data_IF_711617156387
#
_entry.id   IF_711617156387
#
_cell.length_a   1.000
_cell.length_b   1.000
_cell.length_c   1.000
_cell.angle_alpha   90.00
_cell.angle_beta   90.00
_cell.angle_gamma   90.00
#
_symmetry.space_group_name_H-M   'P 1'
#
loop_
_entity.id
_entity.type
_entity.pdbx_description
1 polymer ?
#
# COMPACT_ATOMS: atom_id res chain seq x y z
N UNK A 1 44.42 68.98 -14.68
CA UNK A 1 43.55 68.45 -14.03
C UNK A 1 42.88 67.75 -15.15
N UNK A 2 42.86 66.23 -14.75
CA UNK A 2 41.76 65.84 -15.07
C UNK A 2 42.01 63.92 -14.84
N UNK A 3 41.53 63.93 -13.87
CA UNK A 3 41.33 62.54 -12.81
C UNK A 3 40.14 62.40 -11.76
N UNK A 4 38.76 62.46 -12.26
CA UNK A 4 38.01 61.85 -11.32
C UNK A 4 36.46 61.20 -12.44
N UNK A 5 36.66 60.83 -13.31
CA UNK A 5 35.78 60.62 -14.36
C UNK A 5 35.39 59.21 -14.19
N UNK A 6 36.70 58.19 -14.54
CA UNK A 6 36.51 56.64 -14.25
C UNK A 6 35.93 55.55 -13.48
N UNK A 7 36.01 56.17 -12.37
CA UNK A 7 35.70 55.19 -11.06
C UNK A 7 34.15 55.31 -10.52
N UNK A 8 33.26 56.12 -11.06
CA UNK A 8 31.98 56.24 -10.48
C UNK A 8 31.42 55.58 -11.73
N UNK A 9 32.03 55.56 -13.24
CA UNK A 9 31.38 54.64 -13.92
C UNK A 9 31.60 52.99 -13.78
N UNK A 10 32.47 52.75 -12.98
CA UNK A 10 32.64 50.98 -13.08
C UNK A 10 31.96 50.43 -12.01
N UNK A 11 31.77 51.23 -10.68
CA UNK A 11 30.90 51.47 -9.41
C UNK A 11 29.43 50.68 -9.99
N UNK A 12 29.05 52.05 -10.78
CA UNK A 12 27.27 52.03 -11.68
C UNK A 12 27.08 50.65 -12.10
N UNK A 13 27.90 50.14 -12.99
CA UNK A 13 28.18 48.48 -13.95
C UNK A 13 27.91 47.90 -12.89
N UNK A 14 28.81 47.37 -11.94
CA UNK A 14 28.81 46.29 -11.19
C UNK A 14 27.73 46.12 -10.19
N UNK A 15 27.33 47.19 -9.64
CA UNK A 15 25.85 47.39 -9.27
C UNK A 15 24.19 47.10 -9.75
N UNK A 16 24.51 47.43 -11.44
CA UNK A 16 23.82 46.85 -12.00
C UNK A 16 23.67 45.92 -12.70
N UNK A 17 24.97 44.85 -12.72
CA UNK A 17 25.23 43.73 -13.30
C UNK A 17 24.63 42.69 -11.99
N UNK A 18 25.05 42.84 -10.42
CA UNK A 18 24.51 42.58 -9.49
C UNK A 18 23.12 42.58 -9.20
N UNK A 19 22.10 43.49 -9.80
CA UNK A 19 20.57 43.54 -9.32
C UNK A 19 19.91 42.79 -10.80
N UNK A 20 21.29 42.38 -11.65
CA UNK A 20 20.38 41.63 -12.48
C UNK A 20 20.45 39.72 -12.04
N UNK A 21 21.34 39.66 -11.62
CA UNK A 21 21.68 38.43 -10.86
C UNK A 21 20.54 38.32 -9.80
N UNK A 22 20.18 39.16 -9.04
CA UNK A 22 19.09 38.67 -8.04
C UNK A 22 17.89 39.08 -8.88
N UNK A 23 17.55 39.35 -9.70
CA UNK A 23 16.18 39.28 -10.58
C UNK A 23 15.88 37.89 -11.48
N UNK A 24 16.74 36.95 -11.23
CA UNK A 24 16.50 35.57 -11.72
C UNK A 24 16.35 34.52 -10.84
N UNK A 25 15.81 35.24 -9.12
CA UNK A 25 15.17 34.10 -8.70
C UNK A 25 13.75 34.80 -8.72
N UNK A 26 13.12 34.99 -9.48
CA UNK A 26 11.85 35.27 -9.46
C UNK A 26 10.81 33.79 -9.77
N UNK A 27 10.27 33.73 -8.40
CA UNK A 27 9.39 32.61 -8.17
C UNK A 27 8.15 32.63 -9.58
N UNK A 28 8.46 32.27 -10.70
CA UNK A 28 7.62 31.80 -11.75
C UNK A 28 6.30 31.37 -10.58
N UNK A 29 5.75 32.03 -10.44
CA UNK A 29 4.32 31.60 -10.07
C UNK A 29 3.47 31.48 -11.66
N UNK A 30 3.18 29.75 -11.49
CA UNK A 30 2.26 28.76 -12.55
C UNK A 30 0.93 29.34 -12.29
N UNK A 31 0.59 30.26 -12.93
CA UNK A 31 -0.79 30.73 -12.62
C UNK A 31 -1.90 29.88 -13.27
N UNK A 32 -1.87 28.47 -12.83
CA UNK A 32 -2.57 27.56 -13.37
C UNK A 32 -3.96 27.57 -13.30
N UNK A 33 -4.65 28.33 -14.33
CA UNK A 33 -6.10 28.71 -14.53
C UNK A 33 -6.91 27.30 -15.18
N UNK A 34 -6.84 26.11 -14.87
CA UNK A 34 -7.78 25.58 -15.12
C UNK A 34 -9.30 26.14 -14.97
N UNK A 35 -9.62 26.15 -16.95
CA UNK A 35 -10.34 26.37 -17.16
C UNK A 35 -11.56 24.88 -17.45
N UNK A 36 -12.88 25.14 -16.26
CA UNK A 36 -13.66 23.95 -16.81
C UNK A 36 -14.98 23.52 -18.03
N UNK A 37 -14.74 25.21 -18.89
CA UNK A 37 -15.35 25.11 -19.94
C UNK A 37 -15.33 23.98 -21.06
N UNK A 38 -16.81 23.95 -21.14
CA UNK A 38 -17.00 22.59 -21.80
C UNK A 38 -16.81 21.00 -21.54
N UNK A 39 -16.85 21.17 -20.16
CA UNK A 39 -16.52 19.75 -19.26
C UNK A 39 -17.67 19.20 -18.91
N UNK A 40 -18.08 18.15 -19.63
CA UNK A 40 -19.73 17.48 -19.63
C UNK A 40 -19.44 16.78 -18.28
N UNK A 41 -19.90 17.52 -17.21
CA UNK A 41 -20.24 15.90 -15.80
C UNK A 41 -21.00 15.33 -16.04
N UNK A 42 -21.25 14.18 -16.27
CA UNK A 42 -22.31 13.01 -16.76
C UNK A 42 -22.84 13.37 -14.81
N UNK A 43 -24.42 12.45 -14.70
CA UNK A 43 -24.74 12.50 -13.76
C UNK A 43 -24.36 11.29 -13.30
N UNK A 44 -24.10 11.61 -11.74
CA UNK A 44 -23.67 10.03 -10.97
C UNK A 44 -24.65 9.81 -9.92
N UNK A 45 -24.64 8.42 -9.85
CA UNK A 45 -25.50 7.56 -9.01
C UNK A 45 -24.42 6.59 -8.09
N UNK A 46 -24.03 7.04 -7.49
CA UNK A 46 -23.76 6.07 -6.21
C UNK A 46 -24.60 5.63 -4.90
N UNK A 47 -25.24 4.51 -4.86
CA UNK A 47 -26.05 4.41 -4.02
C UNK A 47 -25.10 3.23 -3.59
N UNK A 48 -23.61 3.14 -3.69
CA UNK A 48 -22.66 2.22 -2.78
C UNK A 48 -21.69 2.85 -2.24
N UNK A 49 -21.63 2.13 -0.94
CA UNK A 49 -20.22 2.73 0.05
C UNK A 49 -19.50 1.69 -0.28
N UNK A 50 -17.98 1.52 -0.95
CA UNK A 50 -16.53 0.65 -0.56
C UNK A 50 -15.75 1.41 0.49
N UNK A 51 -15.52 0.99 1.53
CA UNK A 51 -14.33 1.24 2.11
C UNK A 51 -13.06 0.33 1.88
N UNK A 52 -11.80 1.30 2.21
CA UNK A 52 -10.64 0.78 1.31
C UNK A 52 -10.53 0.09 -0.14
N UNK A 53 -10.84 0.91 -1.10
CA UNK A 53 -11.08 0.58 -2.43
C UNK A 53 -9.76 0.04 -2.97
N UNK A 54 -10.06 -0.40 -3.90
CA UNK A 54 -9.25 -1.50 -4.87
C UNK A 54 -10.02 -1.71 -6.03
N UNK A 55 -9.20 -1.16 -7.09
CA UNK A 55 -10.05 -1.05 -8.54
C UNK A 55 -9.50 -2.21 -9.53
N UNK A 56 -10.12 -2.60 -10.54
CA UNK A 56 -9.77 -3.65 -11.35
C UNK A 56 -10.51 -3.28 -12.61
N UNK A 57 -10.26 -2.95 -13.61
CA UNK A 57 -10.93 -3.10 -15.26
C UNK A 57 -10.84 -3.74 -15.77
N UNK A 58 -11.83 -4.51 -15.87
CA UNK A 58 -11.72 -5.87 -16.66
C UNK A 58 -12.96 -6.38 -17.63
N UNK A 59 -12.91 -6.66 -18.65
CA UNK A 59 -14.68 -7.46 -19.70
C UNK A 59 -15.03 -5.99 -19.98
N UNK A 60 -14.42 -4.67 -20.13
CA UNK A 60 -15.02 -3.39 -20.68
C UNK A 60 -15.86 -3.07 -19.09
N UNK A 61 -15.76 -3.30 -18.56
CA UNK A 61 -16.74 -2.94 -16.70
C UNK A 61 -15.32 -2.62 -15.91
N UNK A 62 -15.57 -1.80 -14.72
CA UNK A 62 -14.54 -1.31 -13.55
C UNK A 62 -15.26 -2.18 -12.10
N UNK A 63 -14.65 -3.01 -12.04
CA UNK A 63 -14.98 -3.82 -10.54
C UNK A 63 -14.18 -2.85 -9.38
N UNK A 64 -14.75 -2.46 -7.97
CA UNK A 64 -14.48 -2.34 -6.76
C UNK A 64 -14.16 -3.31 -5.78
N UNK A 65 -13.36 -3.56 -5.14
CA UNK A 65 -13.26 -4.47 -4.38
C UNK A 65 -13.14 -3.48 -3.07
N UNK A 66 -13.48 -3.83 -1.85
CA UNK A 66 -12.69 -3.24 -0.77
C UNK A 66 -13.63 -4.23 1.21
N UNK A 67 -13.19 -3.38 1.97
CA UNK A 67 -13.37 -4.21 3.55
C UNK A 67 -14.63 -4.73 3.75
N UNK A 68 -14.49 -5.58 4.94
CA UNK A 68 -15.71 -5.65 5.16
C UNK A 68 -16.72 -6.67 4.06
N UNK A 69 -16.21 -7.55 3.18
CA UNK A 69 -16.28 -8.14 1.63
C UNK A 69 -17.37 -7.64 0.99
N UNK A 70 -17.37 -5.82 0.91
CA UNK A 70 -17.98 -5.07 -0.43
C UNK A 70 -17.61 -5.39 -1.61
N UNK A 71 -18.23 -5.01 -2.64
CA UNK A 71 -17.48 -4.42 -3.84
C UNK A 71 -18.76 -4.47 -4.58
N UNK A 72 -18.53 -3.17 -5.88
CA UNK A 72 -19.37 -2.79 -7.14
C UNK A 72 -19.01 -2.73 -7.70
N UNK A 73 -19.66 -2.41 -9.10
CA UNK A 73 -19.15 -2.59 -10.60
C UNK A 73 -20.02 -1.35 -10.97
N UNK A 74 -18.81 -0.89 -12.45
CA UNK A 74 -19.45 0.21 -12.90
C UNK A 74 -18.70 0.38 -14.90
N UNK A 75 -19.44 0.18 -15.46
CA UNK A 75 -18.94 0.57 -17.20
C UNK A 75 -18.45 2.22 -17.45
N UNK A 76 -19.00 3.04 -16.75
CA UNK A 76 -18.23 4.22 -16.80
C UNK A 76 -17.72 5.11 -15.71
N UNK A 77 -17.96 4.35 -14.67
CA UNK A 77 -16.99 5.24 -13.06
C UNK A 77 -17.84 6.22 -12.57
N UNK A 78 -19.08 6.65 -13.10
CA UNK A 78 -19.89 7.28 -12.48
C UNK A 78 -21.31 6.69 -12.05
N UNK A 79 -21.50 5.81 -12.78
CA UNK A 79 -22.64 4.59 -11.98
C UNK A 79 -22.52 3.50 -11.87
N UNK A 80 -22.50 3.41 -10.52
CA UNK A 80 -22.55 2.27 -9.48
C UNK A 80 -23.44 1.28 -9.02
N UNK A 81 -23.24 0.06 -9.36
CA UNK A 81 -23.97 -0.88 -9.23
C UNK A 81 -23.23 -1.71 -8.21
N UNK A 82 -23.97 -1.93 -6.80
CA UNK A 82 -23.45 -2.76 -5.58
C UNK A 82 -23.43 -4.79 -6.41
N UNK A 83 -22.24 -5.38 -6.11
CA UNK A 83 -22.53 -7.01 -6.30
C UNK A 83 -22.31 -7.47 -5.21
N UNK A 84 -21.63 -6.91 -4.13
CA UNK A 84 -21.81 -7.92 -3.08
C UNK A 84 -21.78 -6.72 -1.50
N UNK A 85 -21.43 -6.86 -0.67
CA UNK A 85 -21.92 -6.34 0.99
C UNK A 85 -22.12 -7.30 1.77
N UNK A 86 -21.11 -7.66 3.26
CA UNK A 86 -21.05 -8.01 3.97
C UNK A 86 -20.68 -9.84 4.28
N UNK A 87 -20.44 -9.93 5.34
CA UNK A 87 -20.29 -11.94 5.57
C UNK A 87 -20.91 -12.54 5.79
N UNK A 88 -20.62 -13.26 4.35
CA UNK A 88 -22.37 -14.52 4.24
C UNK A 88 -21.61 -15.39 3.41
N UNK A 89 -21.82 -16.69 3.72
CA UNK A 89 -21.62 -17.67 2.34
C UNK A 89 -22.48 -17.23 1.25
N UNK A 90 -23.34 -16.65 1.20
CA UNK A 90 -24.45 -16.01 0.15
C UNK A 90 -23.79 -14.60 -1.09
N UNK A 91 -22.52 -14.23 -0.21
CA UNK A 91 -22.31 -13.36 -0.92
C UNK A 91 -21.26 -13.72 -2.34
N UNK A 92 -21.89 -13.18 -3.29
CA UNK A 92 -20.97 -13.61 -4.89
C UNK A 92 -19.98 -13.47 -5.16
N UNK A 93 -18.95 -12.69 -4.09
CA UNK A 93 -17.46 -12.45 -4.55
C UNK A 93 -16.54 -13.61 -3.38
N UNK A 94 -17.22 -13.20 -2.50
CA UNK A 94 -16.24 -13.86 -1.28
C UNK A 94 -16.85 -14.95 -0.22
N UNK A 95 -17.86 -15.44 -1.48
CA UNK A 95 -18.45 -16.40 -0.35
C UNK A 95 -17.75 -17.53 0.22
N UNK A 96 -16.80 -17.66 -0.61
CA UNK A 96 -16.21 -19.19 -1.02
C UNK A 96 -14.61 -18.94 0.04
N UNK A 97 -14.52 -17.85 0.40
CA UNK A 97 -13.65 -17.57 1.53
C UNK A 97 -14.27 -17.66 2.80
N UNK A 98 -14.95 -16.94 3.13
CA UNK A 98 -16.20 -17.01 4.54
C UNK A 98 -16.79 -18.63 4.54
N UNK A 99 -17.07 -19.64 3.41
CA UNK A 99 -17.39 -20.94 3.30
C UNK A 99 -16.18 -22.15 4.19
N UNK A 100 -15.03 -21.44 3.94
CA UNK A 100 -13.66 -22.04 4.35
C UNK A 100 -13.13 -21.37 5.54
N UNK A 101 -14.09 -20.87 6.74
CA UNK A 101 -13.99 -19.68 7.22
C UNK A 101 -12.71 -20.15 8.87
N UNK A 102 -12.97 -21.75 9.25
CA UNK A 102 -11.83 -22.41 9.60
C UNK A 102 -10.46 -22.49 9.46
N UNK A 103 -9.95 -22.46 8.07
CA UNK A 103 -8.97 -21.89 7.56
C UNK A 103 -8.32 -20.76 7.34
N UNK A 104 -9.72 -19.69 6.65
CA UNK A 104 -9.19 -18.29 6.33
C UNK A 104 -9.02 -17.33 7.55
N UNK A 105 -9.59 -17.75 8.55
CA UNK A 105 -9.53 -17.28 9.59
C UNK A 105 -8.90 -17.93 11.02
N UNK A 106 -8.42 -18.88 11.01
CA UNK A 106 -7.19 -19.64 11.66
C UNK A 106 -6.89 -18.69 12.82
N UNK A 107 -6.26 -18.37 12.37
CA UNK A 107 -4.88 -17.62 12.38
C UNK A 107 -5.07 -16.05 13.52
N UNK A 108 -6.16 -15.26 12.46
CA UNK A 108 -6.46 -14.13 13.16
C UNK A 108 -7.86 -13.69 12.37
N UNK A 109 -8.94 -12.76 12.83
CA UNK A 109 -9.94 -11.96 12.62
C UNK A 109 -11.44 -12.55 12.37
N UNK A 110 -11.36 -13.44 12.99
CA UNK A 110 -12.58 -14.11 14.18
C UNK A 110 -12.31 -14.59 15.31
N UNK A 111 -13.69 -14.55 15.88
CA UNK A 111 -13.36 -14.88 17.75
C UNK A 111 -13.60 -16.51 17.93
N UNK A 112 -12.92 -16.94 16.75
CA UNK A 112 -12.85 -18.95 16.88
C UNK A 112 -11.30 -19.03 16.16
N UNK A 113 -10.75 -17.61 15.61
CA UNK A 113 -9.28 -17.28 15.68
C UNK A 113 -8.27 -17.95 16.90
N UNK A 114 -7.07 -17.92 16.69
CA UNK A 114 -5.95 -18.17 17.26
C UNK A 114 -5.76 -17.12 18.36
N UNK A 115 -5.61 -16.35 17.23
CA UNK A 115 -6.02 -14.82 18.25
C UNK A 115 -7.40 -14.21 17.91
N UNK A 116 -7.60 -14.22 18.88
CA UNK A 116 -9.27 -13.80 18.92
C UNK A 116 -9.76 -12.54 18.58
N UNK A 117 -10.55 -11.55 17.89
CA UNK A 117 -11.50 -10.71 18.36
C UNK A 117 -12.49 -10.40 18.94
N UNK A 118 -12.98 -9.48 20.00
CA UNK A 118 -13.76 -9.67 20.15
C UNK A 118 -15.38 -9.41 19.66
N UNK A 119 -15.11 -8.96 18.65
CA UNK A 119 -16.35 -8.68 17.62
C UNK A 119 -16.97 -9.94 17.00
N UNK A 120 -18.13 -9.81 16.76
CA UNK A 120 -19.00 -11.27 16.58
C UNK A 120 -19.23 -11.80 14.75
N UNK A 121 -18.32 -10.65 14.54
CA UNK A 121 -18.03 -10.97 12.42
C UNK A 121 -16.34 -11.23 12.61
N UNK A 122 -15.89 -11.76 11.20
CA UNK A 122 -15.49 -12.02 10.54
C UNK A 122 -14.61 -10.62 10.14
N UNK A 123 -13.42 -10.54 10.36
CA UNK A 123 -12.48 -9.33 9.52
C UNK A 123 -11.89 -9.38 8.34
N UNK A 124 -12.36 -9.08 7.20
CA UNK A 124 -11.60 -9.50 5.95
C UNK A 124 -11.40 -7.74 5.41
N UNK A 125 -10.16 -7.23 5.35
CA UNK A 125 -9.65 -5.81 5.00
C UNK A 125 -9.41 -5.81 3.53
N UNK A 126 -9.26 -4.11 3.37
CA UNK A 126 -8.56 -4.07 1.98
C UNK A 126 -7.86 -4.59 1.05
N UNK A 127 -9.16 -5.34 0.49
CA UNK A 127 -8.20 -6.39 -0.75
C UNK A 127 -7.88 -5.69 -2.07
N UNK A 128 -7.26 -5.92 -2.40
CA UNK A 128 -6.67 -5.70 -3.95
C UNK A 128 -6.56 -7.02 -4.62
N UNK A 129 -6.81 -6.29 -6.28
CA UNK A 129 -7.10 -7.19 -7.06
C UNK A 129 -6.17 -7.51 -8.46
N UNK A 130 -5.76 -8.78 -9.01
CA UNK A 130 -4.75 -8.14 -10.18
C UNK A 130 -5.13 -9.60 -11.15
N UNK A 131 -5.14 -9.30 -12.30
CA UNK A 131 -5.34 -10.32 -13.52
C UNK A 131 -3.56 -10.73 -13.23
N UNK A 132 -3.53 -12.00 -13.21
CA UNK A 132 -1.97 -12.67 -13.76
C UNK A 132 -2.53 -13.77 -14.50
N UNK A 133 -1.74 -12.83 -16.09
CA UNK A 133 -1.09 -13.00 -17.44
C UNK A 133 -0.67 -14.81 -17.44
N UNK A 134 0.17 -14.83 -16.82
CA UNK A 134 0.78 -16.19 -16.61
C UNK A 134 -0.36 -17.48 -16.23
N UNK A 135 -1.17 -17.34 -14.86
CA UNK A 135 -1.96 -18.45 -14.76
C UNK A 135 -3.37 -17.78 -15.56
N UNK A 136 -3.49 -16.94 -16.01
CA UNK A 136 -4.80 -17.05 -16.45
C UNK A 136 -6.06 -16.37 -15.31
N UNK A 137 -5.63 -16.38 -14.61
CA UNK A 137 -6.34 -16.48 -13.22
C UNK A 137 -6.60 -14.66 -12.15
N UNK A 138 -7.86 -14.14 -12.19
CA UNK A 138 -7.42 -13.11 -10.95
C UNK A 138 -7.66 -13.49 -9.72
N UNK A 139 -6.69 -12.57 -8.95
CA UNK A 139 -5.47 -13.18 -7.75
C UNK A 139 -6.01 -12.09 -6.92
N UNK A 140 -7.10 -12.01 -5.72
CA UNK A 140 -7.16 -11.45 -4.60
C UNK A 140 -6.60 -11.11 -3.45
N UNK A 141 -5.64 -10.58 -3.46
CA UNK A 141 -4.86 -10.13 -2.35
C UNK A 141 -5.50 -9.80 -0.86
N UNK A 142 -5.69 -10.19 0.19
CA UNK A 142 -6.60 -9.41 1.42
C UNK A 142 -5.62 -9.63 3.11
N UNK A 143 -6.55 -8.77 3.89
CA UNK A 143 -5.71 -9.63 5.14
C UNK A 143 -7.46 -9.80 5.95
N UNK A 144 -7.05 -10.70 6.50
CA UNK A 144 -8.06 -11.12 8.29
C UNK A 144 -7.09 -10.80 9.35
N UNK A 145 -7.43 -9.75 10.10
CA UNK A 145 -7.27 -9.10 11.11
C UNK A 145 -8.11 -9.46 12.49
N UNK A 146 -7.20 -9.27 13.83
CA UNK A 146 -7.77 -9.42 15.16
C UNK A 146 -7.39 -8.30 15.69
N UNK A 147 -7.56 -6.82 14.87
CA UNK A 147 -7.16 -5.64 15.68
C UNK A 147 -5.54 -5.15 15.83
N UNK A 148 -5.24 -4.23 15.64
CA UNK A 148 -4.11 -3.50 15.85
C UNK A 148 -2.69 -3.59 14.83
N UNK A 149 -2.88 -5.12 15.39
CA UNK A 149 -1.22 -6.00 14.63
C UNK A 149 -1.14 -7.14 14.51
N UNK A 150 -2.44 -7.93 15.09
CA UNK A 150 -2.17 -9.46 15.09
C UNK A 150 -3.15 -9.59 13.34
N UNK A 151 -2.63 -10.12 12.53
CA UNK A 151 -3.07 -9.65 10.82
C UNK A 151 -2.48 -10.83 10.45
N UNK A 152 -3.10 -11.71 9.19
CA UNK A 152 -2.14 -12.30 8.69
C UNK A 152 -2.55 -12.01 6.94
N UNK A 153 -1.65 -12.03 5.87
CA UNK A 153 -2.00 -11.62 4.88
C UNK A 153 -2.53 -12.59 3.89
N UNK A 154 -3.28 -13.46 2.88
CA UNK A 154 -4.15 -13.91 2.42
C UNK A 154 -4.29 -13.95 0.73
N UNK A 155 -4.43 -15.01 0.42
CA UNK A 155 -4.74 -15.11 -1.56
C UNK A 155 -5.82 -15.87 -1.52
N UNK A 156 -7.35 -15.47 -2.01
CA UNK A 156 -8.16 -16.45 -3.45
C UNK A 156 -7.71 -16.03 -4.93
N UNK A 157 -8.10 -17.27 -5.38
CA UNK A 157 -8.32 -17.38 -6.81
C UNK A 157 -9.56 -17.35 -7.42
N UNK A 158 -9.97 -16.42 -8.89
CA UNK A 158 -10.82 -16.32 -9.58
C UNK A 158 -10.90 -16.64 -11.19
N UNK A 159 -12.08 -17.35 -11.76
CA UNK A 159 -11.72 -17.47 -13.13
C UNK A 159 -12.21 -16.30 -13.62
N UNK A 160 -12.77 -15.28 -13.06
CA UNK A 160 -13.73 -14.14 -13.45
C UNK A 160 -13.77 -13.26 -12.33
N UNK A 161 -13.81 -11.96 -12.94
CA UNK A 161 -13.24 -10.50 -12.27
C UNK A 161 -13.69 -9.84 -10.94
N UNK A 162 -15.39 -10.49 -11.08
CA UNK A 162 -16.67 -10.58 -10.05
C UNK A 162 -16.06 -11.79 -9.18
N UNK A 163 -15.32 -12.22 -8.68
CA UNK A 163 -15.69 -13.46 -8.40
C UNK A 163 -16.78 -15.12 -9.10
N UNK A 164 -16.26 -15.37 -8.10
CA UNK A 164 -16.30 -16.11 -6.74
C UNK A 164 -14.50 -16.40 -6.15
N UNK A 165 -14.07 -15.67 -5.26
CA UNK A 165 -12.81 -15.81 -5.13
C UNK A 165 -12.56 -16.55 -3.93
N UNK A 166 -11.98 -17.93 -4.71
CA UNK A 166 -11.69 -19.61 -3.96
C UNK A 166 -10.37 -18.97 -2.89
N UNK A 167 -10.17 -19.48 -1.62
CA UNK A 167 -9.30 -18.98 -0.53
C UNK A 167 -8.51 -20.31 -0.97
N UNK A 168 -6.83 -19.90 -1.12
CA UNK A 168 -5.96 -20.56 -1.40
C UNK A 168 -4.67 -20.69 -0.65
N UNK A 169 -4.72 -19.39 1.00
CA UNK A 169 -4.06 -19.76 1.48
C UNK A 169 -3.03 -18.52 2.16
N UNK A 170 -2.90 -18.63 3.51
CA UNK A 170 -2.25 -16.86 3.70
C UNK A 170 -0.32 -17.54 3.52
N UNK A 171 0.12 -15.64 3.80
CA UNK A 171 1.44 -15.88 3.18
C UNK A 171 2.15 -14.80 3.91
N UNK A 172 1.61 -13.99 4.78
CA UNK A 172 2.19 -13.76 6.01
C UNK A 172 1.78 -12.81 6.76
N UNK A 173 2.54 -13.58 8.31
CA UNK A 173 1.84 -12.92 9.28
C UNK A 173 2.62 -11.68 10.86
N UNK A 174 1.39 -11.71 11.11
CA UNK A 174 2.02 -10.28 11.96
C UNK A 174 1.49 -10.23 13.17
N UNK A 175 1.66 -9.60 14.71
CA UNK A 175 0.95 -9.51 16.24
C UNK A 175 1.26 -11.00 16.74
N UNK A 176 2.08 -12.32 16.56
CA UNK A 176 2.08 -13.18 17.12
C UNK A 176 3.18 -13.54 18.51
N UNK A 177 3.33 -14.02 19.42
CA UNK A 177 4.29 -14.03 20.52
C UNK A 177 4.61 -15.32 20.35
N UNK A 178 5.61 -15.57 21.49
CA UNK A 178 6.06 -16.91 22.01
C UNK A 178 5.29 -18.27 21.84
N UNK A 179 4.00 -17.86 22.09
CA UNK A 179 3.16 -18.68 22.39
C UNK A 179 1.82 -18.99 21.33
N UNK A 180 2.47 -17.91 19.83
CA UNK A 180 1.07 -17.94 18.83
C UNK A 180 2.31 -18.42 17.56
N UNK A 181 3.21 -18.17 17.64
CA UNK A 181 4.00 -18.15 16.77
C UNK A 181 3.86 -19.45 15.73
N UNK A 182 3.57 -20.63 16.56
CA UNK A 182 3.38 -22.07 16.07
C UNK A 182 2.40 -22.55 15.37
N UNK A 183 1.46 -21.68 15.26
CA UNK A 183 0.05 -21.06 14.14
C UNK A 183 0.69 -20.32 13.40
N UNK A 184 1.42 -19.89 12.80
CA UNK A 184 1.92 -19.39 11.35
C UNK A 184 3.14 -20.19 10.73
N UNK A 185 3.55 -19.85 9.56
CA UNK A 185 4.80 -19.75 8.96
C UNK A 185 6.50 -19.71 9.19
N UNK A 186 6.28 -18.87 9.81
CA UNK A 186 7.75 -17.46 10.30
C UNK A 186 8.48 -18.67 10.30
N UNK A 187 8.27 -19.84 11.05
CA UNK A 187 9.29 -20.75 11.73
C UNK A 187 9.87 -22.04 10.23
N UNK A 188 9.39 -22.10 9.36
CA UNK A 188 9.77 -22.40 7.88
C UNK A 188 10.65 -21.06 7.91
N UNK A 189 10.78 -19.87 7.67
CA UNK A 189 11.97 -19.17 6.93
C UNK A 189 12.88 -19.05 7.74
N UNK A 190 12.59 -18.68 9.33
CA UNK A 190 13.68 -18.36 10.03
C UNK A 190 13.81 -18.71 10.97
N UNK A 191 14.69 -19.28 11.93
CA UNK A 191 15.36 -19.98 12.67
C UNK A 191 14.52 -19.69 14.46
N UNK A 192 13.89 -20.11 15.15
CA UNK A 192 13.79 -19.46 16.54
C UNK A 192 14.35 -18.86 17.18
N UNK A 193 15.77 -18.62 17.44
CA UNK A 193 16.44 -17.28 17.72
C UNK A 193 16.46 -16.29 16.58
N UNK A 194 16.25 -16.47 15.07
CA UNK A 194 16.19 -15.30 14.69
C UNK A 194 14.96 -14.68 15.22
N UNK A 195 13.61 -15.37 15.01
CA UNK A 195 12.43 -14.92 15.05
C UNK A 195 12.51 -14.29 16.84
N UNK A 196 13.09 -15.00 17.88
CA UNK A 196 12.43 -14.37 19.09
C UNK A 196 13.44 -13.27 19.14
N UNK A 197 14.56 -12.94 18.80
CA UNK A 197 15.64 -11.87 19.02
C UNK A 197 14.84 -10.81 18.38
N UNK A 198 14.51 -10.79 16.77
CA UNK A 198 13.89 -9.85 16.08
C UNK A 198 12.35 -9.39 16.06
N UNK A 199 11.94 -10.60 15.94
CA UNK A 199 10.49 -10.29 16.13
C UNK A 199 9.90 -10.15 17.66
N UNK A 200 10.32 -10.21 18.13
CA UNK A 200 8.96 -10.43 19.76
C UNK A 200 10.20 -9.39 20.60
N UNK A 201 9.20 -8.31 21.33
CA UNK A 201 9.69 -7.41 21.75
C UNK A 201 9.52 -7.76 23.46
N UNK A 202 9.98 -8.13 24.31
CA UNK A 202 9.56 -8.46 25.72
C UNK A 202 8.25 -9.58 25.43
N UNK A 203 7.14 -9.36 25.77
CA UNK A 203 6.28 -10.51 25.82
C UNK A 203 5.41 -10.64 24.27
N UNK A 204 5.64 -9.37 23.74
CA UNK A 204 4.65 -8.90 22.67
C UNK A 204 5.48 -9.24 20.88
N UNK A 205 4.65 -9.10 20.33
CA UNK A 205 5.32 -8.71 18.63
C UNK A 205 6.36 -7.13 18.80
N UNK A 206 7.53 -7.31 18.48
CA UNK A 206 8.11 -6.27 17.69
C UNK A 206 7.18 -5.10 17.09
N UNK A 207 6.36 -4.71 16.81
CA UNK A 207 5.62 -3.53 16.44
C UNK A 207 6.28 -2.30 15.46
N UNK A 208 6.97 -1.92 16.50
CA UNK A 208 7.95 -0.84 16.33
C UNK A 208 8.74 -1.12 14.99
N UNK A 209 9.40 -2.15 14.68
CA UNK A 209 10.55 -2.84 14.12
C UNK A 209 9.82 -3.26 12.49
N UNK A 210 8.68 -3.60 13.07
CA UNK A 210 7.83 -4.81 11.97
C UNK A 210 6.27 -5.07 11.71
N UNK A 211 5.92 -5.41 10.40
CA UNK A 211 4.99 -4.61 9.88
C UNK A 211 3.54 -5.06 10.65
N UNK A 212 2.64 -4.73 10.49
CA UNK A 212 1.47 -4.61 9.97
C UNK A 212 0.71 -5.34 9.47
N UNK A 213 0.93 -6.95 8.72
CA UNK A 213 0.41 -7.77 7.84
C UNK A 213 -1.04 -7.19 7.18
N UNK A 214 -1.03 -5.96 6.61
CA UNK A 214 -2.21 -5.42 6.44
C UNK A 214 -2.14 -4.72 5.17
N UNK A 215 -2.89 -4.18 4.47
CA UNK A 215 -3.45 -3.27 3.33
C UNK A 215 -2.59 -3.91 1.76
N UNK A 216 -2.71 -4.99 1.33
CA UNK A 216 -1.99 -5.26 0.15
C UNK A 216 -2.19 -4.52 -0.90
N UNK A 217 -1.31 -4.42 -1.42
CA UNK A 217 -1.27 -3.73 -3.37
C UNK A 217 -0.52 -4.39 -3.76
N UNK A 218 -1.15 -5.03 -5.02
CA UNK A 218 -0.15 -5.91 -5.58
C UNK A 218 -0.29 -5.38 -7.00
N UNK A 219 1.13 -5.59 -7.61
CA UNK A 219 1.20 -4.85 -9.16
C UNK A 219 2.65 -5.61 -9.72
N UNK A 220 2.27 -5.00 -11.50
CA UNK A 220 3.80 -5.55 -12.09
C UNK A 220 4.64 -4.17 -12.33
N UNK A 221 6.06 -4.49 -11.97
CA UNK A 221 7.34 -3.91 -12.52
C UNK A 221 7.24 -4.24 -13.70
N UNK A 222 8.19 -2.36 -14.17
CA UNK A 222 8.51 -2.37 -15.47
C UNK A 222 9.21 -3.93 -16.49
N UNK A 223 10.08 -4.82 -15.78
CA UNK A 223 10.56 -5.77 -16.22
C UNK A 223 9.39 -7.22 -16.00
N UNK A 224 7.99 -7.22 -15.67
CA UNK A 224 6.52 -7.77 -15.73
C UNK A 224 7.00 -8.69 -14.12
N UNK A 225 7.71 -7.80 -13.58
CA UNK A 225 7.82 -9.45 -11.94
C UNK A 225 6.67 -8.69 -11.49
N UNK A 226 6.00 -9.21 -10.80
CA UNK A 226 4.67 -9.02 -9.46
C UNK A 226 5.31 -9.04 -8.45
N UNK A 227 4.77 -7.68 -7.49
CA UNK A 227 5.20 -7.77 -6.57
C UNK A 227 3.86 -7.32 -5.44
N UNK A 228 4.14 -7.03 -3.99
CA UNK A 228 3.21 -7.22 -3.11
C UNK A 228 3.56 -5.68 -2.46
N UNK A 229 2.87 -4.58 -2.50
CA UNK A 229 3.74 -3.55 -1.39
C UNK A 229 2.37 -3.75 0.25
N UNK A 230 3.05 -3.76 1.54
CA UNK A 230 2.13 -3.68 2.33
C UNK A 230 1.94 -2.83 3.85
N UNK A 231 1.55 -2.79 4.73
CA UNK A 231 2.12 -2.75 5.58
C UNK A 231 0.82 -1.75 6.61
N UNK A 232 0.69 -1.43 7.54
CA UNK A 232 0.15 -0.16 8.23
C UNK A 232 0.98 0.36 9.29
N UNK A 233 1.17 1.09 9.95
CA UNK A 233 1.61 2.30 10.98
C UNK A 233 2.80 1.01 11.41
N UNK A 234 2.54 0.80 12.22
CA UNK A 234 4.05 -0.55 12.92
C UNK A 234 5.11 -0.36 12.28
N UNK A 235 6.11 -1.25 11.82
CA UNK A 235 6.86 -1.34 11.36
C UNK A 235 7.25 -0.58 9.65
N UNK A 236 6.30 -0.35 9.72
CA UNK A 236 5.94 0.88 8.34
C UNK A 236 5.86 -0.31 7.13
N UNK A 237 5.65 0.11 5.94
CA UNK A 237 5.39 -0.21 4.76
C UNK A 237 6.72 -0.92 3.90
N UNK A 238 6.52 -2.58 3.69
CA UNK A 238 7.17 -3.08 3.11
C UNK A 238 6.88 -3.73 1.59
N UNK A 239 7.81 -4.26 1.17
CA UNK A 239 7.89 -4.75 -0.19
C UNK A 239 8.01 -6.18 -0.28
N UNK A 240 7.58 -6.93 -1.08
CA UNK A 240 7.76 -8.52 -1.29
C UNK A 240 7.72 -8.97 -3.08
N UNK A 241 8.21 -9.82 -3.50
CA UNK A 241 8.12 -10.05 -5.09
C UNK A 241 7.16 -11.29 -4.62
N UNK A 242 6.28 -11.48 -5.75
CA UNK A 242 5.62 -12.96 -5.96
C UNK A 242 5.91 -13.63 -7.24
N UNK A 243 6.09 -14.76 -6.57
CA UNK A 243 6.12 -15.94 -7.78
C UNK A 243 4.64 -15.54 -8.59
N UNK A 244 4.77 -15.23 -10.02
CA UNK A 244 3.72 -15.18 -10.65
C UNK A 244 2.85 -16.93 -11.25
N UNK A 245 3.70 -17.61 -10.92
CA UNK A 245 3.33 -19.18 -11.30
C UNK A 245 2.46 -19.97 -10.11
N UNK A 246 2.44 -19.29 -8.66
CA UNK A 246 1.94 -19.65 -7.37
C UNK A 246 1.02 -18.68 -6.95
N UNK A 247 1.37 -17.13 -7.02
CA UNK A 247 0.56 -16.37 -6.27
C UNK A 247 1.31 -16.26 -4.75
N UNK A 248 2.33 -17.10 -4.83
CA UNK A 248 2.60 -17.15 -3.16
C UNK A 248 3.93 -15.90 -3.38
N UNK A 249 4.49 -14.99 -1.88
CA UNK A 249 5.20 -14.56 -2.08
C UNK A 249 6.88 -15.34 -1.90
N UNK A 250 7.74 -14.18 -2.38
CA UNK A 250 9.34 -15.05 -2.68
C UNK A 250 9.91 -14.10 -1.16
N UNK A 251 10.33 -15.39 -0.22
CA UNK A 251 11.12 -14.47 0.69
C UNK A 251 12.72 -14.51 0.44
N UNK A 252 12.83 -13.59 0.57
CA UNK A 252 14.22 -13.10 0.08
C UNK A 252 15.18 -13.26 1.17
N UNK A 253 17.13 -13.39 1.10
CA UNK A 253 17.65 -13.05 1.58
C UNK A 253 17.99 -12.22 2.48
N UNK A 254 18.40 -12.10 3.87
CA UNK A 254 18.68 -10.99 5.03
C UNK A 254 19.45 -10.34 4.34
N UNK A 255 19.23 -8.59 4.39
CA UNK A 255 20.14 -7.81 3.95
C UNK A 255 19.73 -6.29 5.00
N UNK A 256 20.48 -6.85 6.09
CA UNK A 256 20.11 -5.54 6.95
C UNK A 256 20.64 -4.20 6.68
N UNK A 257 21.84 -3.87 5.85
CA UNK A 257 22.36 -2.91 5.15
C UNK A 257 21.32 -1.68 4.09
N UNK A 258 20.60 -2.72 3.51
CA UNK A 258 19.59 -2.55 2.77
C UNK A 258 18.14 -2.81 3.48
N UNK A 259 17.98 -2.53 4.61
CA UNK A 259 16.45 -2.83 5.44
C UNK A 259 15.69 -4.01 4.54
N UNK A 260 16.35 -5.56 4.21
CA UNK A 260 15.56 -6.67 3.89
C UNK A 260 15.37 -7.77 5.01
N UNK A 261 14.25 -8.18 5.73
CA UNK A 261 14.18 -8.87 6.70
C UNK A 261 13.40 -10.70 5.88
N UNK A 262 14.00 -11.52 6.14
CA UNK A 262 14.10 -12.67 5.66
C UNK A 262 12.85 -13.09 5.32
N UNK A 263 11.61 -12.65 6.15
CA UNK A 263 10.21 -13.24 6.10
C UNK A 263 9.46 -11.77 5.42
N UNK A 264 9.60 -10.40 6.35
CA UNK A 264 8.73 -9.90 5.66
C UNK A 264 9.06 -8.62 4.31
N UNK A 265 10.43 -8.98 3.59
CA UNK A 265 10.85 -7.95 2.63
C UNK A 265 11.25 -6.83 3.35
N UNK A 266 11.36 -6.11 2.01
CA UNK A 266 11.96 -4.52 2.17
C UNK A 266 11.74 -3.96 2.83
N UNK A 267 11.80 -3.39 3.72
CA UNK A 267 11.06 -2.07 4.44
C UNK A 267 11.07 -0.77 3.44
N UNK A 268 10.25 0.04 2.77
CA UNK A 268 10.62 1.44 2.00
C UNK A 268 10.19 2.47 3.09
N UNK A 269 9.25 2.22 3.81
CA UNK A 269 9.07 3.75 4.42
C UNK A 269 8.36 3.30 5.87
N UNK A 270 8.55 4.61 6.57
CA UNK A 270 8.36 4.30 8.37
C UNK A 270 9.06 3.33 9.48
N UNK A 271 8.41 2.58 9.75
CA UNK A 271 8.87 2.19 11.14
C UNK A 271 8.81 3.08 12.85
N UNK A 272 8.76 2.61 13.89
CA UNK A 272 9.17 3.14 14.84
C UNK A 272 7.61 3.93 15.12
N UNK A 273 6.35 3.28 14.59
CA UNK A 273 4.97 3.18 14.77
C UNK A 273 4.51 4.32 14.44
N UNK A 274 4.48 4.49 13.16
CA UNK A 274 4.74 5.99 12.28
C UNK A 274 3.07 5.65 11.77
N UNK A 275 1.97 6.77 11.76
CA UNK A 275 0.52 6.70 10.85
C UNK A 275 0.95 6.62 9.65
N UNK A 276 1.17 5.71 8.84
CA UNK A 276 1.54 5.46 7.84
C UNK A 276 0.76 4.19 6.89
N UNK A 277 -0.14 4.45 6.25
CA UNK A 277 -1.12 3.07 5.78
C UNK A 277 -1.07 3.26 4.29
N UNK A 278 -1.79 1.38 3.70
CA UNK A 278 -2.67 1.70 2.42
C UNK A 278 -1.58 2.23 1.39
N UNK A 279 -0.62 1.38 1.63
CA UNK A 279 0.72 1.87 0.16
C UNK A 279 -0.10 1.68 -1.05
N UNK A 280 0.01 2.27 -2.08
CA UNK A 280 -0.21 1.96 -3.50
C UNK A 280 0.99 2.55 -4.26
N UNK A 281 1.74 1.08 -5.60
CA UNK A 281 2.76 1.82 -6.47
C UNK A 281 2.14 1.32 -7.76
N UNK A 282 2.56 2.72 -8.23
CA UNK A 282 2.19 2.68 -9.83
C UNK A 282 3.93 2.66 -10.71
N UNK A 283 4.15 2.17 -11.45
CA UNK A 283 5.08 2.60 -12.61
C UNK A 283 4.81 3.42 -13.48
N UNK A 284 4.88 4.46 -13.66
CA UNK A 284 5.29 5.86 -15.48
C UNK A 284 5.83 5.16 -16.12
N UNK A 285 5.77 4.47 -17.06
CA UNK A 285 6.28 4.37 -18.28
C UNK A 285 7.55 5.92 -18.89
N UNK A 286 6.66 7.40 -18.91
CA UNK A 286 6.64 8.09 -19.09
C UNK A 286 7.81 9.21 -18.43
N UNK A 287 7.74 8.75 -16.92
CA UNK A 287 8.55 9.50 -16.16
C UNK A 287 10.11 8.44 -16.12
N UNK A 288 9.61 7.44 -15.78
CA UNK A 288 10.70 5.90 -15.58
C UNK A 288 10.74 5.94 -14.22
N UNK A 289 9.12 6.79 -13.48
CA UNK A 289 9.85 6.14 -12.06
C UNK A 289 8.61 5.41 -11.24
N UNK A 290 9.06 4.81 -10.04
CA UNK A 290 7.51 4.30 -9.78
C UNK A 290 7.18 5.43 -8.68
N UNK A 291 5.79 5.15 -7.99
CA UNK A 291 5.49 6.41 -7.33
C UNK A 291 4.39 5.57 -6.52
N UNK A 292 5.05 6.02 -4.88
CA UNK A 292 4.31 4.97 -3.87
C UNK A 292 3.62 6.21 -3.40
N UNK A 293 1.87 6.13 -3.53
CA UNK A 293 1.34 6.49 -2.48
C UNK A 293 0.74 6.01 -0.84
N UNK A 294 0.65 7.02 -0.24
CA UNK A 294 0.35 5.92 1.17
C UNK A 294 -0.06 7.26 2.03
N UNK A 295 -0.95 7.05 3.13
CA UNK A 295 -2.02 7.65 3.71
C UNK A 295 -1.31 7.64 5.07
N UNK A 296 -1.28 9.31 5.31
CA UNK A 296 -0.81 9.87 7.17
C UNK A 296 -1.39 9.96 7.60
N UNK A 297 -1.29 9.99 8.80
CA UNK A 297 -2.30 10.48 9.78
C UNK A 297 -3.12 9.53 10.31
N UNK A 298 -4.07 9.91 11.19
CA UNK A 298 -5.08 8.83 12.12
C UNK A 298 -6.78 9.08 11.01
N UNK A 299 -7.30 7.62 10.76
CA UNK A 299 -8.45 7.74 10.01
C UNK A 299 -9.47 8.36 10.98
N UNK A 300 -9.60 9.76 11.17
CA UNK A 300 -10.33 10.34 12.11
C UNK A 300 -10.65 11.54 11.90
N UNK A 301 -11.90 12.47 12.73
CA UNK A 301 -12.37 13.97 11.96
C UNK A 301 -10.48 14.70 12.66
N UNK A 302 -10.46 14.22 12.87
CA UNK A 302 -9.61 15.38 13.48
C UNK A 302 -7.75 15.29 13.27
N UNK A 303 -7.70 13.63 12.22
CA UNK A 303 -6.65 12.85 12.55
C UNK A 303 -5.32 13.21 11.54
N UNK A 304 -5.85 14.37 10.62
CA UNK A 304 -5.13 14.77 9.77
C UNK A 304 -4.87 13.75 8.43
N UNK A 305 -5.46 12.90 8.24
CA UNK A 305 -5.67 12.04 7.16
C UNK A 305 -5.34 12.41 5.90
N UNK A 306 -4.42 11.97 4.69
CA UNK A 306 -3.34 12.62 3.83
C UNK A 306 -2.86 11.48 3.28
N UNK A 307 -3.37 12.06 1.66
CA UNK A 307 -2.51 10.93 0.75
C UNK A 307 -1.05 12.12 0.63
N UNK A 308 0.21 10.86 0.78
CA UNK A 308 1.51 11.55 0.56
C UNK A 308 2.74 10.87 -0.86
N UNK A 309 2.59 10.93 -1.37
CA UNK A 309 3.66 10.93 -2.80
C UNK A 309 5.02 10.91 -2.64
N UNK A 310 5.89 9.22 -3.02
CA UNK A 310 7.17 9.32 -3.05
C UNK A 310 7.30 8.45 -4.21
N UNK A 311 8.39 8.81 -4.78
CA UNK A 311 9.22 7.94 -5.82
C UNK A 311 10.39 7.43 -5.92
N UNK A 312 10.79 6.54 -6.85
CA UNK A 312 12.02 5.72 -7.30
C UNK A 312 12.12 5.59 -8.69
N UNK A 313 13.41 5.18 -8.90
CA UNK A 313 13.76 4.91 -10.18
C UNK A 313 13.84 3.15 -10.00
N UNK A 314 13.56 2.72 -9.15
CA UNK A 314 13.71 1.36 -8.94
C UNK A 314 12.27 0.53 -8.37
N UNK A 315 11.53 -0.48 -8.24
CA UNK A 315 10.53 -0.84 -7.69
C UNK A 315 11.36 -1.03 -5.93
N UNK A 316 12.38 -1.31 -5.88
CA UNK A 316 12.99 -1.55 -4.23
C UNK A 316 13.74 -0.59 -3.51
N UNK A 317 13.71 0.48 -4.93
CA UNK A 317 14.75 1.71 -3.97
C UNK A 317 13.97 2.14 -3.06
N UNK A 318 15.36 3.20 -2.67
CA UNK A 318 14.69 4.59 -1.90
C UNK A 318 13.60 5.72 -2.62
N UNK A 319 12.13 5.38 -1.89
CA UNK A 319 11.49 6.08 -2.30
C UNK A 319 11.70 7.92 -1.79
N UNK A 320 12.10 8.78 -2.15
CA UNK A 320 12.29 10.41 -2.00
C UNK A 320 10.76 11.10 -2.52
N UNK A 321 10.70 12.36 -1.56
CA UNK A 321 9.44 13.31 -1.85
C UNK A 321 9.85 13.57 -2.96
N UNK A 322 9.00 14.60 -3.65
CA UNK A 322 9.18 15.60 -5.18
C UNK A 322 10.58 16.78 -4.91
N UNK A 323 11.16 17.13 -3.61
CA UNK A 323 12.72 17.49 -3.58
C UNK A 323 13.53 16.28 -3.53
N UNK A 324 13.25 15.45 -3.44
CA UNK A 324 14.41 14.55 -3.75
C UNK A 324 15.19 14.07 -1.97
N UNK A 325 14.26 14.34 -0.92
CA UNK A 325 14.36 13.77 0.36
C UNK A 325 13.43 12.44 0.68
N UNK A 326 14.18 11.58 1.39
CA UNK A 326 13.52 10.80 2.62
C UNK A 326 12.93 11.15 3.46
N UNK A 327 11.59 10.46 3.28
CA UNK A 327 11.17 10.70 4.23
C UNK A 327 11.39 10.31 5.98
N UNK A 328 11.58 11.52 6.58
CA UNK A 328 12.19 11.52 7.87
C UNK A 328 11.40 10.43 8.93
N UNK A 329 11.82 10.00 10.07
CA UNK A 329 10.96 9.46 10.64
C UNK A 329 9.90 10.14 11.62
N UNK A 330 9.54 11.30 11.15
CA UNK A 330 9.16 12.73 12.42
C UNK A 330 8.27 13.04 11.12
N UNK A 331 7.41 12.97 11.03
CA UNK A 331 6.18 13.54 10.74
C UNK A 331 5.33 14.63 11.45
#
# INVERSE_FOLDING_TARGET
MIRNGKKKAISCALVAAMSVGLAACGTTSYDFKVSYDGIKTGDVSSKVSVHDPSILKADGEYYIFGSHMSAAKSSDLLNWEKVADGYSKKNPVYGQIYDVADEAFAYSGSKNSLIKTDDKQVHVWAPDVIYNETTGLYYMYYCTTSTWNASNLCYGTSTTPGGPYEWQGALIYSGFNRKTISGTDVLDYVDEDYAYKNYIKGAQYNYEDYPNAIDPTVFYDADGRMWMVYGSWSGGIFLLEINKTTGLVIHPEADKANNVDPYYGKRLLGGGHISIEGPYIMYDETSGYYYLFVSYGALTSNGGYQVRVFRSKTVDGEYVDMNGKYPEKSA
#
